data_IF_718596751024
#
_entry.id   IF_718596751024
#
_cell.length_a   1.000
_cell.length_b   1.000
_cell.length_c   1.000
_cell.angle_alpha   90.00
_cell.angle_beta   90.00
_cell.angle_gamma   90.00
#
_symmetry.space_group_name_H-M   'P 1'
#
loop_
_entity.id
_entity.type
_entity.pdbx_description
1 polymer ?
#
# COMPACT_ATOMS: atom_id res chain seq x y z
N UNK A 1 -0.79 -13.72 5.07
CA UNK A 1 -0.03 -12.53 4.63
C UNK A 1 -1.40 -11.91 3.58
N UNK A 2 -1.49 -10.74 3.59
CA UNK A 2 -2.24 -10.14 3.33
C UNK A 2 -1.50 -9.14 2.06
N UNK A 3 -2.08 -8.72 1.04
CA UNK A 3 -1.90 -7.83 0.00
C UNK A 3 -2.38 -6.57 -0.02
N UNK A 4 -1.72 -5.77 -0.04
CA UNK A 4 -2.40 -4.40 0.47
C UNK A 4 -2.34 -3.40 -1.13
N UNK A 5 -3.60 -3.10 -1.74
CA UNK A 5 -3.51 -2.41 -2.66
C UNK A 5 -3.39 -0.96 -2.27
N UNK A 6 -1.97 -0.51 -2.66
CA UNK A 6 -1.95 1.26 -2.67
C UNK A 6 -1.92 2.06 -3.84
N UNK A 7 -2.99 3.33 -3.66
CA UNK A 7 -2.88 4.22 -4.62
C UNK A 7 -1.98 5.54 -4.46
N UNK A 8 -1.10 5.49 -4.88
CA UNK A 8 0.15 6.28 -4.53
C UNK A 8 -0.08 7.62 -5.46
N UNK A 9 -0.25 8.84 -4.40
CA UNK A 9 -0.03 10.07 -5.36
C UNK A 9 1.42 10.76 -5.61
N UNK A 10 1.70 11.69 -6.76
CA UNK A 10 3.15 12.14 -7.30
C UNK A 10 4.19 12.35 -6.15
N UNK A 11 3.50 12.86 -4.82
CA UNK A 11 4.28 13.28 -3.50
C UNK A 11 5.02 12.15 -2.76
N UNK A 12 4.73 10.43 -3.66
CA UNK A 12 4.86 9.50 -2.80
C UNK A 12 4.12 9.11 -1.11
N UNK A 13 2.92 9.77 -1.23
CA UNK A 13 1.74 10.00 0.06
C UNK A 13 0.68 8.59 -0.87
N UNK A 14 0.21 7.88 -0.04
CA UNK A 14 -0.80 6.98 0.19
C UNK A 14 -1.87 7.74 -0.12
N UNK A 15 -2.88 7.93 -1.36
CA UNK A 15 -4.18 8.31 -1.67
C UNK A 15 -5.09 7.58 -1.33
N UNK A 16 -5.20 5.92 -1.87
CA UNK A 16 -6.31 5.14 -0.96
C UNK A 16 -5.69 3.75 -1.03
N UNK A 17 -6.03 3.17 0.42
CA UNK A 17 -5.20 1.75 0.67
C UNK A 17 -6.31 1.03 0.46
N UNK A 18 -6.53 -0.16 -0.13
CA UNK A 18 -7.30 -1.21 0.49
C UNK A 18 -6.75 -2.60 0.62
N UNK A 19 -7.62 -3.51 0.91
CA UNK A 19 -7.22 -5.01 1.10
C UNK A 19 -7.30 -5.63 -0.39
N UNK A 20 -5.97 -5.95 -0.93
CA UNK A 20 -6.43 -6.82 -2.35
C UNK A 20 -6.51 -8.31 -2.04
N UNK A 21 -5.75 -8.78 -0.95
CA UNK A 21 -5.64 -9.83 -0.66
C UNK A 21 -6.36 -10.08 0.46
N UNK A 22 -6.94 -10.88 1.58
CA UNK A 22 -7.43 -10.69 2.76
C UNK A 22 -6.53 -12.07 3.25
N UNK A 23 -6.27 -12.06 4.93
CA UNK A 23 -5.68 -12.87 5.86
C UNK A 23 -6.97 -13.94 6.09
N UNK A 24 -7.76 -13.07 5.84
CA UNK A 24 -9.34 -14.27 6.41
C UNK A 24 -9.58 -13.45 8.26
N UNK A 25 -8.49 -12.82 8.67
CA UNK A 25 -8.43 -11.88 9.86
C UNK A 25 -8.87 -10.47 9.96
N UNK A 26 -9.55 -9.67 10.36
CA UNK A 26 -9.92 -8.22 10.17
C UNK A 26 -8.77 -7.60 11.05
N UNK A 27 -8.58 -8.14 12.05
CA UNK A 27 -7.80 -7.46 13.11
C UNK A 27 -6.11 -7.67 12.25
N UNK A 28 -5.53 -8.35 11.40
CA UNK A 28 -4.56 -8.52 10.47
C UNK A 28 -5.10 -7.89 9.69
N UNK A 29 -5.95 -7.70 8.49
CA UNK A 29 -6.20 -6.83 7.74
C UNK A 29 -5.91 -5.03 7.99
N UNK A 30 -7.17 -4.68 9.33
CA UNK A 30 -6.62 -3.16 9.40
C UNK A 30 -5.13 -3.34 10.17
N UNK A 31 -4.74 -4.08 10.91
CA UNK A 31 -3.32 -3.57 11.14
C UNK A 31 -2.32 -3.27 9.74
N UNK A 32 -2.64 -3.82 8.66
CA UNK A 32 -1.60 -3.34 7.67
C UNK A 32 -2.39 -2.93 6.92
N UNK A 33 -3.31 -2.28 7.00
CA UNK A 33 -3.90 -0.69 6.23
C UNK A 33 -3.04 0.10 6.79
N UNK A 34 -3.65 0.24 8.67
CA UNK A 34 -2.81 1.33 9.22
C UNK A 34 -1.17 1.65 8.75
N UNK A 35 -0.69 0.68 9.03
CA UNK A 35 0.64 0.18 8.70
C UNK A 35 1.23 0.93 7.34
N UNK A 36 0.45 0.41 6.37
CA UNK A 36 0.77 1.12 5.02
C UNK A 36 0.30 2.61 5.12
N UNK A 37 -0.91 3.04 5.16
CA UNK A 37 -0.87 4.22 5.52
C UNK A 37 0.25 4.97 5.84
N UNK A 38 0.96 4.61 6.53
CA UNK A 38 2.50 5.82 7.30
C UNK A 38 2.98 5.54 6.46
N UNK A 39 3.34 4.57 5.87
CA UNK A 39 4.84 4.13 4.42
C UNK A 39 4.85 5.47 3.85
N UNK A 40 6.20 5.53 3.10
CA UNK A 40 6.11 6.88 2.18
C UNK A 40 6.26 5.82 0.86
N UNK A 41 6.34 6.03 -0.29
CA UNK A 41 6.56 5.59 -1.43
C UNK A 41 7.28 6.18 -2.32
N UNK A 42 8.38 5.73 -2.90
CA UNK A 42 8.72 6.24 -4.33
C UNK A 42 7.54 6.78 -5.10
N UNK A 43 7.59 7.98 -5.98
CA UNK A 43 6.25 7.59 -6.72
C UNK A 43 6.65 7.19 -8.22
N UNK A 44 6.11 6.74 -8.85
CA UNK A 44 5.94 6.04 -10.10
C UNK A 44 6.89 7.34 -11.40
N UNK A 45 7.57 7.55 -12.17
CA UNK A 45 7.90 8.09 -13.01
C UNK A 45 8.06 7.77 -14.02
N UNK A 46 7.43 8.87 -15.08
CA UNK A 46 7.42 9.20 -16.35
C UNK A 46 7.96 10.01 -17.29
N UNK A 47 8.93 9.58 -18.05
CA UNK A 47 9.75 10.71 -18.52
C UNK A 47 10.61 11.51 -17.70
N UNK A 48 10.83 11.24 -16.73
CA UNK A 48 11.74 11.64 -15.76
C UNK A 48 10.46 12.87 -14.66
N UNK A 49 9.21 12.53 -14.68
CA UNK A 49 8.29 13.07 -13.80
C UNK A 49 7.83 12.28 -13.16
N UNK A 50 7.60 12.79 -12.01
CA UNK A 50 6.80 11.79 -11.08
C UNK A 50 5.27 11.73 -11.52
N UNK A 51 4.72 10.24 -11.25
CA UNK A 51 3.50 10.62 -11.73
C UNK A 51 2.76 9.11 -10.83
N UNK A 52 1.29 9.46 -10.92
CA UNK A 52 0.58 8.40 -9.55
C UNK A 52 0.73 7.14 -10.06
N UNK A 53 0.71 6.56 -8.93
CA UNK A 53 0.76 4.80 -9.67
C UNK A 53 -0.05 4.16 -8.25
N UNK A 54 -0.06 2.34 -8.59
CA UNK A 54 -0.91 1.82 -7.82
C UNK A 54 -0.29 0.97 -7.80
N UNK A 55 0.51 0.11 -6.44
CA UNK A 55 1.16 -0.84 -6.20
C UNK A 55 0.57 -1.40 -4.97
N UNK A 56 0.88 -2.91 -5.27
CA UNK A 56 0.58 -3.81 -4.29
C UNK A 56 1.45 -4.24 -3.44
N UNK A 57 1.58 -4.13 -2.14
CA UNK A 57 2.42 -4.69 -0.74
C UNK A 57 2.21 -5.54 -0.19
N UNK A 58 2.56 -7.01 -0.08
CA UNK A 58 2.45 -8.04 0.56
C UNK A 58 3.19 -7.56 1.88
N UNK A 59 2.11 -7.74 2.54
CA UNK A 59 2.66 -7.59 4.50
C UNK A 59 2.34 -9.11 5.40
N UNK A 60 3.51 -9.95 5.66
CA UNK A 60 3.78 -11.30 6.25
C UNK A 60 3.57 -10.34 7.77
N UNK A 61 2.71 -11.54 8.82
CA UNK A 61 2.63 -11.69 10.17
C UNK A 61 3.03 -12.45 11.06
N UNK A 62 3.78 -12.74 11.15
CA UNK A 62 4.90 -13.64 11.87
C UNK A 62 4.28 -14.00 13.35
N UNK A 63 3.60 -14.97 13.60
CA UNK A 63 3.36 -15.21 14.54
C UNK A 63 3.79 -15.89 15.66
#
# INVERSE_FOLDING_TARGET
MVRVQVDVGVDGVPINVTVAASSQSRDLDRAALDAVRRWRFRPAQRDGQPVAGTVVVPIEFKL
#
